data_IF_169824349769
#
_entry.id   IF_169824349769
#
_cell.length_a   1.000
_cell.length_b   1.000
_cell.length_c   1.000
_cell.angle_alpha   90.00
_cell.angle_beta   90.00
_cell.angle_gamma   90.00
#
_symmetry.space_group_name_H-M   'P 1'
#
loop_
_entity.id
_entity.type
_entity.pdbx_description
1 polymer ?
#
# COMPACT_ATOMS: atom_id res chain seq x y z
N UNK A 1 -8.47 -6.93 -2.62
CA UNK A 1 -7.86 -6.75 -1.62
C UNK A 1 -6.37 -5.80 -1.56
N UNK A 2 -5.69 -6.79 -2.54
CA UNK A 2 -4.23 -5.72 -2.81
C UNK A 2 -4.13 -5.10 -3.80
N UNK A 3 -5.38 -4.68 -4.36
CA UNK A 3 -5.19 -3.53 -5.51
C UNK A 3 -5.69 -2.21 -4.61
N UNK A 4 -6.08 -2.09 -3.79
CA UNK A 4 -6.94 -1.51 -2.84
C UNK A 4 -5.50 -0.82 -1.84
N UNK A 5 -5.18 -1.60 -1.55
CA UNK A 5 -3.99 -1.25 -0.21
C UNK A 5 -2.61 -0.74 -1.41
N UNK A 6 -2.56 -1.00 -2.45
CA UNK A 6 -0.90 -0.40 -3.55
C UNK A 6 -0.80 0.87 -3.36
N UNK A 7 -1.99 1.51 -3.82
CA UNK A 7 -2.02 2.90 -3.84
C UNK A 7 -1.57 3.92 -2.50
N UNK A 8 -2.38 3.65 -1.65
CA UNK A 8 -2.38 3.92 -0.25
C UNK A 8 -0.77 3.49 0.24
N UNK A 9 -0.17 2.24 0.39
CA UNK A 9 1.17 1.93 0.51
C UNK A 9 2.38 2.92 -0.53
N UNK A 10 1.89 2.94 -1.64
CA UNK A 10 3.02 3.51 -2.55
C UNK A 10 2.98 5.09 -2.54
N UNK A 11 1.97 5.54 -2.10
CA UNK A 11 1.71 7.30 -1.45
C UNK A 11 2.72 7.53 -0.19
N UNK A 12 2.35 6.80 0.55
CA UNK A 12 2.99 6.98 2.12
C UNK A 12 4.46 6.67 1.67
N UNK A 13 4.76 5.60 0.74
CA UNK A 13 6.35 5.48 0.70
C UNK A 13 7.53 6.90 0.06
N UNK A 14 6.36 7.10 -0.83
CA UNK A 14 6.65 8.29 -1.96
C UNK A 14 6.89 9.59 -0.74
N UNK A 15 6.51 9.69 0.49
CA UNK A 15 7.22 10.85 1.46
C UNK A 15 8.31 10.62 1.96
N UNK A 16 8.91 9.19 1.76
CA UNK A 16 10.11 8.44 2.56
C UNK A 16 11.30 8.72 1.84
N UNK A 17 10.82 8.58 0.53
CA UNK A 17 11.94 7.78 -0.91
C UNK A 17 11.25 7.94 -2.14
N UNK A 18 11.96 7.58 -3.22
CA UNK A 18 11.67 7.84 -4.62
C UNK A 18 11.30 6.46 -5.18
N UNK A 19 10.30 6.30 -5.55
CA UNK A 19 9.80 5.50 -6.94
C UNK A 19 10.36 5.42 -8.35
N UNK A 20 10.87 4.17 -9.10
CA UNK A 20 10.99 4.40 -10.18
C UNK A 20 10.46 2.78 -10.93
N UNK A 21 9.86 2.66 -12.43
CA UNK A 21 9.33 1.52 -12.64
C UNK A 21 8.12 0.97 -12.28
N UNK A 22 7.14 1.68 -11.30
CA UNK A 22 5.99 1.51 -11.18
C UNK A 22 4.97 1.51 -12.41
N UNK A 23 4.21 0.50 -12.48
CA UNK A 23 3.08 0.43 -13.86
C UNK A 23 2.14 0.54 -13.05
N UNK A 24 1.01 1.14 -14.43
CA UNK A 24 -0.59 0.59 -13.81
C UNK A 24 -0.83 -0.72 -14.24
N UNK A 25 -1.97 -1.19 -13.14
CA UNK A 25 -2.37 -2.29 -13.53
C UNK A 25 -3.81 -2.62 -13.08
N UNK A 26 -4.37 -2.97 -13.10
CA UNK A 26 -6.50 -3.95 -12.87
C UNK A 26 -5.79 -4.68 -11.61
N UNK A 27 -6.66 -5.09 -10.78
CA UNK A 27 -7.08 -6.44 -9.95
C UNK A 27 -7.29 -7.36 -10.82
N UNK A 28 -7.42 -8.37 -10.02
CA UNK A 28 -8.13 -9.91 -10.77
C UNK A 28 -9.42 -9.64 -11.18
N UNK A 29 -9.75 -10.11 -13.02
CA UNK A 29 -11.21 -10.09 -12.98
C UNK A 29 -12.07 -11.24 -12.78
N UNK A 30 -11.22 -12.37 -12.14
CA UNK A 30 -12.73 -12.90 -10.99
C UNK A 30 -13.45 -12.77 -10.18
N UNK A 31 -12.63 -11.41 -9.36
CA UNK A 31 -13.40 -11.23 -8.08
C UNK A 31 -14.68 -10.52 -8.73
N UNK A 32 -15.73 -10.81 -8.06
CA UNK A 32 -17.04 -10.43 -8.44
C UNK A 32 -17.18 -8.40 -8.38
N UNK A 33 -17.10 -8.23 -7.27
CA UNK A 33 -17.41 -7.09 -6.63
C UNK A 33 -15.85 -6.18 -6.89
N UNK A 34 -14.69 -6.45 -6.60
CA UNK A 34 -13.26 -5.98 -6.67
C UNK A 34 -12.33 -6.85 -8.50
N UNK A 35 -13.26 -6.68 -9.00
CA UNK A 35 -12.87 -7.09 -10.43
C UNK A 35 -12.35 -5.85 -11.36
N UNK A 36 -10.92 -6.51 -11.83
CA UNK A 36 -10.67 -4.62 -12.38
C UNK A 36 -10.47 -3.26 -11.63
N UNK A 37 -10.13 -3.53 -10.43
CA UNK A 37 -9.95 -1.92 -9.64
C UNK A 37 -8.45 -1.84 -9.92
N UNK A 38 -8.42 -0.07 -10.96
CA UNK A 38 -7.28 0.27 -10.87
C UNK A 38 -6.42 1.00 -9.75
N UNK A 39 -4.97 0.04 -10.28
CA UNK A 39 -3.84 0.38 -9.07
C UNK A 39 -2.85 0.03 -10.21
N UNK A 40 -1.57 0.26 -9.02
CA UNK A 40 -0.10 0.02 -9.56
C UNK A 40 0.40 -1.18 -8.95
N UNK A 41 1.24 -1.82 -10.17
CA UNK A 41 2.33 -3.06 -9.70
C UNK A 41 3.85 -2.44 -9.08
N UNK A 42 4.58 -3.19 -7.90
CA UNK A 42 5.72 -3.41 -7.91
C UNK A 42 6.11 -4.41 -8.77
N UNK A 43 6.31 -4.76 -9.51
CA UNK A 43 6.41 -5.69 -10.43
C UNK A 43 7.61 -4.79 -11.45
N UNK A 44 8.84 -5.31 -10.96
CA UNK A 44 9.97 -4.55 -11.40
C UNK A 44 10.48 -3.26 -10.86
N UNK A 45 9.45 -2.82 -9.87
CA UNK A 45 9.72 -1.35 -9.26
C UNK A 45 11.34 -0.99 -8.73
N UNK A 46 11.98 -0.32 -8.56
CA UNK A 46 12.94 0.49 -7.11
C UNK A 46 12.51 1.44 -6.55
N UNK A 47 12.71 1.27 -5.66
CA UNK A 47 12.72 1.98 -4.58
C UNK A 47 14.10 2.63 -3.77
N UNK A 48 14.14 4.27 -3.33
CA UNK A 48 14.99 4.40 -2.62
C UNK A 48 14.83 5.74 -1.54
N UNK A 49 14.72 5.54 -0.59
CA UNK A 49 15.11 6.18 0.57
C UNK A 49 16.19 6.15 1.38
N UNK A 50 16.48 7.03 2.51
CA UNK A 50 17.52 6.86 3.23
C UNK A 50 16.30 6.51 5.20
N UNK A 51 15.76 6.39 4.84
CA UNK A 51 14.70 5.81 6.38
C UNK A 51 14.13 4.68 6.08
N UNK A 52 13.60 4.05 5.12
CA UNK A 52 13.25 2.80 5.25
C UNK A 52 13.56 1.69 3.81
N UNK A 53 13.53 0.86 3.73
CA UNK A 53 14.02 -0.01 2.68
C UNK A 53 12.35 -0.77 2.72
N UNK A 54 12.36 -1.10 1.28
CA UNK A 54 10.82 -1.73 0.72
C UNK A 54 11.62 -3.22 -0.30
N UNK A 55 10.50 -4.31 0.97
CA UNK A 55 10.64 -5.54 -0.12
C UNK A 55 9.59 -5.49 -0.38
N UNK A 56 8.52 -5.72 -1.58
CA UNK A 56 7.52 -6.05 -1.90
C UNK A 56 7.11 -7.22 -3.06
N UNK A 57 6.52 -8.13 -2.77
CA UNK A 57 6.64 -9.45 -3.47
C UNK A 57 5.01 -9.47 -4.10
N UNK A 58 4.80 -9.68 -5.14
CA UNK A 58 4.13 -10.38 -5.95
C UNK A 58 3.80 -11.36 -6.75
N UNK A 59 2.79 -12.53 -5.83
CA UNK A 59 3.65 -14.04 -5.71
C UNK A 59 2.84 -14.65 -7.28
N UNK A 60 1.64 -13.42 -7.67
CA UNK A 60 0.46 -14.03 -8.82
C UNK A 60 0.29 -12.82 -9.23
N UNK A 61 0.04 -13.01 -10.76
CA UNK A 61 -0.71 -11.96 -11.48
C UNK A 61 -1.84 -12.22 -11.42
N UNK A 62 -2.40 -11.37 -12.50
CA UNK A 62 -4.04 -10.95 -12.15
C UNK A 62 -4.99 -11.81 -12.55
N UNK A 63 -4.37 -12.92 -13.20
CA UNK A 63 -5.48 -14.04 -13.66
C UNK A 63 -5.02 -15.34 -12.76
N UNK A 64 -4.08 -14.80 -11.83
CA UNK A 64 -3.99 -15.94 -10.89
C UNK A 64 -2.70 -17.04 -11.04
N UNK A 65 -2.04 -16.72 -11.92
CA UNK A 65 -1.01 -17.48 -12.53
C UNK A 65 0.16 -16.89 -11.21
N UNK A 66 0.57 -18.30 -10.73
CA UNK A 66 2.15 -17.99 -10.61
C UNK A 66 3.10 -17.24 -11.04
N UNK A 67 3.73 -16.25 -10.71
CA UNK A 67 5.07 -15.37 -11.25
C UNK A 67 6.55 -15.04 -10.31
N UNK A 68 5.72 -15.61 -8.84
CA UNK A 68 7.04 -15.06 -8.23
C UNK A 68 7.19 -16.21 -6.99
N UNK A 69 7.85 -16.68 -5.89
CA UNK A 69 8.27 -17.18 -5.13
C UNK A 69 8.53 -16.18 -3.93
N UNK A 70 8.21 -16.14 -3.06
CA UNK A 70 8.82 -15.85 -1.68
C UNK A 70 9.99 -16.23 -1.21
N UNK A 71 11.11 -15.44 -0.90
CA UNK A 71 12.11 -15.48 -0.74
C UNK A 71 12.64 -16.98 0.92
N UNK A 72 13.19 -17.36 0.78
CA UNK A 72 13.43 -18.34 2.11
C UNK A 72 13.32 -17.67 3.41
N UNK A 73 13.80 -16.48 3.43
CA UNK A 73 14.39 -15.47 4.72
C UNK A 73 12.86 -14.90 5.14
N UNK A 74 12.15 -14.75 3.83
CA UNK A 74 10.65 -13.83 3.71
C UNK A 74 9.43 -15.02 4.35
N UNK A 75 9.51 -16.29 4.20
CA UNK A 75 8.77 -17.01 3.87
C UNK A 75 8.93 -17.41 5.56
N UNK A 76 9.56 -17.15 6.48
CA UNK A 76 9.52 -17.83 8.27
C UNK A 76 8.61 -16.57 8.52
N UNK A 77 8.62 -14.91 7.87
CA UNK A 77 8.28 -14.09 8.36
C UNK A 77 6.92 -14.31 8.19
N UNK A 78 6.76 -14.56 7.14
CA UNK A 78 5.00 -14.68 6.43
C UNK A 78 4.46 -15.43 7.41
N UNK A 79 4.82 -16.83 7.32
CA UNK A 79 4.18 -18.29 8.46
C UNK A 79 4.06 -17.51 9.47
N UNK A 80 5.36 -16.86 10.20
CA UNK A 80 4.86 -16.75 11.98
C UNK A 80 4.06 -15.34 11.76
N UNK A 81 4.17 -14.45 11.14
CA UNK A 81 3.21 -13.62 11.37
C UNK A 81 1.80 -13.23 11.10
N UNK A 82 1.63 -14.51 9.71
CA UNK A 82 0.75 -14.41 8.52
C UNK A 82 0.21 -15.92 9.00
N UNK A 83 -0.44 -16.74 9.86
CA UNK A 83 -0.56 -17.86 10.04
C UNK A 83 -1.81 -18.30 8.94
N UNK A 84 -3.05 -17.66 8.86
CA UNK A 84 -4.25 -17.38 8.11
C UNK A 84 -3.85 -17.39 6.44
N UNK A 85 -2.33 -17.27 6.54
CA UNK A 85 -2.39 -16.38 4.80
C UNK A 85 -2.79 -15.53 4.08
N UNK A 86 -3.11 -14.82 4.82
CA UNK A 86 -4.06 -13.79 3.80
C UNK A 86 -3.61 -12.39 3.55
N UNK A 87 -3.93 -12.41 2.19
CA UNK A 87 -3.13 -11.26 1.56
C UNK A 87 -4.45 -9.88 1.24
N UNK A 88 -4.02 -8.77 1.01
CA UNK A 88 -2.41 -8.13 1.25
C UNK A 88 -1.87 -8.23 2.73
N UNK A 89 -0.32 -8.34 2.97
CA UNK A 89 0.08 -8.80 3.95
C UNK A 89 1.25 -7.40 4.06
N UNK A 90 1.53 -6.59 5.34
CA UNK A 90 2.45 -6.12 5.51
C UNK A 90 2.77 -6.31 6.65
N UNK A 91 4.57 -6.09 6.77
CA UNK A 91 5.53 -6.81 7.90
C UNK A 91 6.20 -5.22 7.96
N UNK A 92 6.17 -5.06 9.46
CA UNK A 92 6.89 -3.27 9.90
C UNK A 92 7.94 -3.72 11.01
N UNK A 93 8.67 -5.07 11.01
CA UNK A 93 9.30 -5.81 11.82
C UNK A 93 8.78 -6.00 13.36
N UNK A 94 7.74 -6.13 13.77
CA UNK A 94 6.98 -6.30 14.87
C UNK A 94 5.86 -6.08 14.61
N UNK A 95 5.06 -5.59 14.06
CA UNK A 95 3.36 -5.41 13.65
C UNK A 95 3.08 -5.54 12.22
N UNK A 96 1.99 -6.16 11.87
CA UNK A 96 1.13 -6.63 10.95
C UNK A 96 0.26 -5.77 10.52
N UNK A 97 0.20 -5.17 9.20
CA UNK A 97 -0.91 -4.80 8.80
C UNK A 97 -1.86 -5.57 7.29
N UNK A 98 -2.83 -5.67 7.41
CA UNK A 98 -3.66 -6.08 6.48
C UNK A 98 -4.84 -5.27 6.08
N UNK A 99 -4.93 -4.09 6.40
CA UNK A 99 -6.41 -3.42 6.47
C UNK A 99 -6.15 -2.66 4.85
N UNK A 100 -7.39 -2.94 4.02
CA UNK A 100 -7.09 -2.47 2.49
C UNK A 100 -7.98 -0.64 2.65
N UNK A 101 -7.35 -0.01 2.54
CA UNK A 101 -7.63 1.54 2.97
C UNK A 101 -8.20 2.25 2.05
N UNK A 102 -8.95 1.43 1.01
CA UNK A 102 -9.93 2.22 0.36
C UNK A 102 -11.20 1.37 0.25
N UNK A 103 -12.32 1.52 -0.04
CA UNK A 103 -13.52 1.34 -0.05
C UNK A 103 -14.18 0.29 -2.02
N UNK A 104 -15.10 -0.44 -1.83
CA UNK A 104 -14.95 -1.48 -2.97
C UNK A 104 -16.20 -0.34 -4.15
N UNK A 105 -16.68 0.90 -3.94
CA UNK A 105 -17.20 1.77 -4.57
C UNK A 105 -16.36 2.38 -5.69
N UNK A 106 -15.22 2.60 -4.92
CA UNK A 106 -13.99 3.02 -6.12
C UNK A 106 -13.64 2.17 -7.14
N UNK A 107 -14.62 1.20 -6.69
CA UNK A 107 -13.40 -0.24 -8.24
C UNK A 107 -13.97 0.27 -9.81
N UNK A 108 -15.16 0.72 -9.38
CA UNK A 108 -15.77 1.06 -10.90
C UNK A 108 -15.64 2.35 -11.59
N UNK A 109 -14.17 2.99 -10.86
CA UNK A 109 -13.86 4.08 -11.71
C UNK A 109 -12.58 3.93 -12.48
N UNK A 110 -12.82 5.31 -14.12
CA UNK A 110 -11.61 4.70 -14.31
C UNK A 110 -10.44 5.12 -13.84
N UNK A 111 -9.12 4.14 -13.97
CA UNK A 111 -7.60 4.63 -13.68
C UNK A 111 -7.46 6.13 -13.58
N UNK A 112 -7.87 6.79 -14.96
CA UNK A 112 -7.87 8.34 -15.30
C UNK A 112 -8.38 8.73 -14.38
N UNK A 113 -9.61 8.40 -13.99
CA UNK A 113 -10.18 9.64 -13.09
C UNK A 113 -9.97 9.55 -11.52
N UNK A 114 -9.10 8.02 -11.27
CA UNK A 114 -8.82 8.32 -9.55
C UNK A 114 -7.72 9.05 -9.73
N UNK A 115 -6.41 8.77 -10.57
CA UNK A 115 -5.41 9.39 -10.50
C UNK A 115 -6.06 11.12 -10.41
N UNK A 116 -6.90 11.72 -11.56
CA UNK A 116 -7.29 13.14 -11.82
C UNK A 116 -8.10 13.09 -10.24
N UNK A 117 -9.15 12.25 -9.53
CA UNK A 117 -9.47 12.96 -8.60
C UNK A 117 -8.18 13.00 -7.04
N UNK A 118 -7.09 12.31 -7.32
CA UNK A 118 -6.16 12.81 -6.29
C UNK A 118 -5.91 14.22 -6.04
N UNK A 119 -5.96 15.36 -7.23
CA UNK A 119 -5.42 16.39 -7.05
C UNK A 119 -6.44 17.66 -6.59
N UNK A 120 -7.61 16.52 -6.11
CA UNK A 120 -8.70 17.57 -5.45
C UNK A 120 -9.10 16.70 -4.18
N UNK A 121 -8.32 17.35 -2.81
CA UNK A 121 -8.45 16.98 -1.53
C UNK A 121 -9.90 16.49 -1.04
N UNK A 122 -10.75 17.36 -1.74
CA UNK A 122 -12.04 16.92 -1.42
C UNK A 122 -13.29 15.48 -2.04
N UNK A 123 -11.98 15.13 -2.81
CA UNK A 123 -12.83 13.51 -3.03
C UNK A 123 -12.48 12.78 -2.67
N UNK A 124 -13.55 11.92 -2.53
CA UNK A 124 -14.19 10.46 -2.15
C UNK A 124 -12.52 9.68 -2.19
N UNK A 125 -12.03 9.72 -3.47
CA UNK A 125 -11.21 8.89 -3.78
C UNK A 125 -9.49 9.61 -3.37
N UNK A 126 -9.56 10.84 -2.99
CA UNK A 126 -8.61 11.44 -2.62
C UNK A 126 -8.38 11.22 -1.12
N UNK A 127 -9.67 11.33 -0.63
CA UNK A 127 -9.81 11.07 1.17
C UNK A 127 -9.38 9.66 1.45
N UNK A 128 -9.69 9.01 0.99
CA UNK A 128 -10.02 6.74 1.23
C UNK A 128 -8.10 6.61 0.92
N UNK A 129 -7.50 7.04 -0.39
CA UNK A 129 -5.82 6.64 -0.52
C UNK A 129 -5.35 7.70 0.59
N UNK A 130 -5.53 9.03 0.39
CA UNK A 130 -4.89 9.66 1.71
C UNK A 130 -4.68 8.99 2.80
N UNK A 131 -6.03 8.89 3.33
CA UNK A 131 -6.42 8.36 4.88
C UNK A 131 -5.40 7.10 5.35
N UNK A 132 -5.28 6.11 4.16
CA UNK A 132 -4.93 4.86 4.37
C UNK A 132 -3.05 5.13 4.12
N UNK A 133 -3.01 6.20 3.17
CA UNK A 133 -1.59 6.14 3.37
C UNK A 133 -0.68 7.12 4.49
N UNK A 134 -1.96 7.85 5.15
CA UNK A 134 -1.51 8.68 6.53
C UNK A 134 -1.29 7.62 7.54
N UNK A 135 -2.36 6.72 7.64
CA UNK A 135 -1.86 5.04 8.27
C UNK A 135 -0.80 4.82 8.36
N UNK A 136 -0.31 4.35 7.27
CA UNK A 136 1.10 3.83 7.04
C UNK A 136 2.11 4.74 6.99
N UNK A 137 1.78 5.94 6.50
CA UNK A 137 2.77 7.10 7.11
C UNK A 137 3.11 7.28 8.57
N UNK A 138 2.22 6.89 9.72
CA UNK A 138 1.92 6.96 11.07
C UNK A 138 3.29 5.83 11.89
N UNK A 139 2.77 4.88 10.88
CA UNK A 139 3.35 3.63 10.87
C UNK A 139 5.09 3.33 10.90
N UNK A 140 5.15 4.00 9.44
CA UNK A 140 6.64 4.11 8.93
C UNK A 140 7.42 5.33 9.80
N UNK A 141 6.33 6.68 10.81
CA UNK A 141 7.09 7.52 11.30
C UNK A 141 7.40 6.63 12.67
N UNK A 142 6.52 5.80 13.21
CA UNK A 142 6.62 4.88 14.63
C UNK A 142 8.51 4.21 14.48
N UNK A 143 9.15 3.83 13.63
CA UNK A 143 9.77 3.28 13.37
C UNK A 143 10.83 4.05 13.14
N UNK A 144 10.84 4.87 12.31
CA UNK A 144 11.83 5.62 11.86
C UNK A 144 12.21 7.35 13.23
N UNK A 145 11.68 7.02 14.24
CA UNK A 145 11.92 7.81 15.46
C UNK A 145 11.44 9.34 14.81
N UNK A 146 10.18 9.53 14.63
CA UNK A 146 9.46 9.93 13.56
C UNK A 146 10.37 11.62 12.41
N UNK A 147 10.85 10.19 11.86
CA UNK A 147 11.60 11.27 10.41
C UNK A 147 11.38 10.81 9.56
N UNK A 148 11.25 11.84 8.06
CA UNK A 148 11.81 13.32 8.50
C UNK A 148 10.32 13.97 9.20
N UNK A 149 11.07 15.26 10.20
CA UNK A 149 9.73 15.78 10.75
C UNK A 149 8.77 16.37 10.55
N UNK A 150 8.94 17.26 9.02
CA UNK A 150 7.95 17.44 8.19
C UNK A 150 6.67 16.56 7.89
N UNK A 151 7.17 15.28 7.65
CA UNK A 151 6.30 14.54 7.14
C UNK A 151 5.95 14.01 8.23
N UNK A 152 6.27 13.11 9.81
CA UNK A 152 5.31 12.39 10.60
C UNK A 152 4.61 13.86 11.94
N UNK A 153 5.01 15.22 11.45
CA UNK A 153 4.65 16.06 12.00
C UNK A 153 3.61 16.78 11.12
N UNK A 154 3.21 15.98 10.04
CA UNK A 154 2.12 16.89 9.26
C UNK A 154 0.24 15.96 9.96
N UNK A 155 -0.64 17.10 10.20
CA UNK A 155 -1.86 16.94 10.99
C UNK A 155 -2.75 15.65 10.48
N UNK A 156 -2.75 15.03 9.12
CA UNK A 156 -3.44 13.77 8.84
C UNK A 156 -2.69 12.48 9.38
N UNK A 157 -1.19 12.65 9.43
CA UNK A 157 -0.63 11.65 9.98
C UNK A 157 -0.73 11.52 11.77
N UNK A 158 -0.62 12.63 12.22
CA UNK A 158 -0.90 12.17 13.51
C UNK A 158 -2.36 12.33 13.83
N UNK A 159 -3.59 12.81 13.41
CA UNK A 159 -4.42 11.76 13.39
C UNK A 159 -4.65 10.81 13.15
N UNK A 160 -4.15 10.02 12.07
CA UNK A 160 -3.86 8.33 11.47
C UNK A 160 -2.56 7.88 13.02
N UNK A 161 -1.94 8.34 13.50
CA UNK A 161 -1.14 7.65 14.59
C UNK A 161 -2.18 7.88 16.25
N UNK A 162 -2.95 8.10 16.06
CA UNK A 162 -4.01 8.23 17.42
C UNK A 162 -4.68 6.51 17.39
N UNK A 163 -5.38 6.54 16.12
CA UNK A 163 -5.70 5.48 15.54
C UNK A 163 -4.93 3.75 15.87
N UNK A 164 -3.60 4.36 15.43
CA UNK A 164 -2.52 2.89 15.79
C UNK A 164 -2.21 2.50 17.06
N UNK A 165 -3.04 3.14 18.02
CA UNK A 165 -2.85 3.02 19.22
C UNK A 165 -4.07 2.54 20.12
#
# INVERSE_FOLDING_TARGET
FCAMERLPLAAALSRFGTFSGLKDTLSSPAEKELSNIPTITFRNYKYSSKYVDLDAYELADREGRQIANLPESKQDIFSKYNPERGIPFSYWGDITTSNPSYMPWMAREDPKNVVKALSNPNSKEAQAIVGGANLFTAEICSRTGNKPANVCTSPGVKAAAKKLR
#
